data_IF_857541757834
#
_entry.id   IF_857541757834
#
_cell.length_a   1.000
_cell.length_b   1.000
_cell.length_c   1.000
_cell.angle_alpha   90.00
_cell.angle_beta   90.00
_cell.angle_gamma   90.00
#
_symmetry.space_group_name_H-M   'P 1'
#
loop_
_entity.id
_entity.type
_entity.pdbx_description
1 polymer ?
#
# COMPACT_ATOMS: atom_id res chain seq x y z
N UNK A 1 -11.64 -11.39 -4.84
CA UNK A 1 -10.89 -10.70 -4.60
C UNK A 1 -10.55 -10.72 -3.02
N UNK A 2 -9.73 -9.75 -2.33
CA UNK A 2 -10.31 -9.41 -1.09
C UNK A 2 -10.09 -7.82 -1.10
N UNK A 3 -9.42 -7.48 -2.10
CA UNK A 3 -9.66 -6.09 -2.32
C UNK A 3 -10.60 -5.21 -2.18
N UNK A 4 -11.37 -6.27 -3.46
CA UNK A 4 -12.83 -5.61 -3.98
C UNK A 4 -13.80 -5.80 -2.54
N UNK A 5 -13.36 -6.94 -1.77
CA UNK A 5 -14.35 -6.61 -0.47
C UNK A 5 -14.50 -5.25 0.01
N UNK A 6 -12.72 -5.29 0.65
CA UNK A 6 -12.44 -3.99 1.38
C UNK A 6 -13.00 -2.14 0.79
N UNK A 7 -13.13 -2.53 -0.81
CA UNK A 7 -13.18 -1.31 -1.61
C UNK A 7 -14.85 -1.07 -1.41
N UNK A 8 -15.52 -2.45 -1.28
CA UNK A 8 -16.82 -2.51 -1.49
C UNK A 8 -17.38 -2.61 -3.13
N UNK A 9 -16.56 -3.29 -3.72
CA UNK A 9 -17.19 -3.81 -4.83
C UNK A 9 -18.19 -4.89 -4.77
N UNK A 10 -18.09 -6.07 -4.18
CA UNK A 10 -18.73 -6.91 -3.23
C UNK A 10 -19.22 -6.20 -2.28
N UNK A 11 -20.68 -6.50 -1.62
CA UNK A 11 -21.16 -5.77 -0.51
C UNK A 11 -20.46 -6.25 0.67
N UNK A 12 -19.54 -5.63 1.50
CA UNK A 12 -18.64 -6.17 2.83
C UNK A 12 -19.22 -4.89 3.46
N UNK A 13 -19.72 -5.38 4.96
CA UNK A 13 -19.93 -4.56 5.57
C UNK A 13 -18.06 -3.97 6.29
N UNK A 14 -17.90 -2.71 6.46
CA UNK A 14 -16.88 -2.03 6.58
C UNK A 14 -16.07 -1.84 6.04
N UNK A 15 -16.57 -1.84 4.52
CA UNK A 15 -15.84 -1.23 3.22
C UNK A 15 -15.87 0.01 2.95
N UNK A 16 -14.68 0.41 2.51
CA UNK A 16 -14.44 1.78 2.11
C UNK A 16 -15.79 2.64 1.60
N UNK A 17 -16.36 1.71 0.58
CA UNK A 17 -18.12 2.40 -0.22
C UNK A 17 -18.68 3.22 1.31
N UNK A 18 -18.93 2.16 2.55
CA UNK A 18 -19.71 2.73 3.54
C UNK A 18 -19.61 4.19 4.21
N UNK A 19 -17.71 4.27 3.94
CA UNK A 19 -17.23 5.52 4.62
C UNK A 19 -17.69 6.81 3.53
N UNK A 20 -17.76 6.30 2.53
CA UNK A 20 -18.23 7.34 1.28
C UNK A 20 -17.16 7.13 0.48
N UNK A 21 -16.44 6.55 0.38
CA UNK A 21 -15.27 6.35 -0.29
C UNK A 21 -15.39 5.94 -1.93
N UNK A 22 -15.41 6.41 -3.51
CA UNK A 22 -15.81 6.05 -4.44
C UNK A 22 -14.17 5.53 -4.95
N UNK A 23 -14.62 4.89 -6.34
CA UNK A 23 -13.55 3.66 -6.92
C UNK A 23 -14.06 3.91 -7.83
N UNK A 24 -12.84 4.13 -8.74
CA UNK A 24 -12.44 3.51 -10.20
C UNK A 24 -11.05 2.52 -10.42
N UNK A 25 -11.76 1.80 -11.45
CA UNK A 25 -10.48 0.66 -12.04
C UNK A 25 -9.90 1.11 -13.70
N UNK A 26 -8.47 1.68 -13.20
CA UNK A 26 -7.95 1.10 -14.84
C UNK A 26 -7.30 -0.52 -14.99
N UNK A 27 -7.71 -1.56 -15.87
CA UNK A 27 -6.34 -2.11 -16.27
C UNK A 27 -5.72 -1.99 -17.05
N UNK A 28 -4.48 -2.55 -16.68
CA UNK A 28 -3.59 -2.76 -17.31
C UNK A 28 -3.50 -3.03 -19.14
N UNK A 29 -2.84 -2.79 -19.96
CA UNK A 29 -2.71 -2.69 -20.94
C UNK A 29 -2.80 -4.39 -20.98
N UNK A 30 -2.76 -4.86 -23.21
CA UNK A 30 -3.21 -5.98 -23.17
C UNK A 30 -1.51 -7.02 -22.81
N UNK A 31 -0.34 -5.83 -22.68
CA UNK A 31 1.11 -6.40 -23.03
C UNK A 31 2.00 -5.77 -21.45
N UNK A 32 0.69 -5.83 -20.86
CA UNK A 32 1.30 -5.48 -18.82
C UNK A 32 1.44 -4.22 -18.33
N UNK A 33 1.56 -3.40 -19.81
CA UNK A 33 2.28 -1.94 -19.01
C UNK A 33 1.10 -1.14 -18.54
N UNK A 34 0.81 0.22 -17.80
CA UNK A 34 0.16 0.71 -17.47
C UNK A 34 -0.68 1.60 -18.54
N UNK A 35 -2.24 1.50 -18.54
CA UNK A 35 -3.02 2.44 -19.38
C UNK A 35 -3.19 3.41 -18.83
N UNK A 36 -1.81 4.87 -19.15
CA UNK A 36 -1.28 6.03 -18.83
C UNK A 36 -2.70 7.02 -18.98
N UNK A 37 -3.54 6.37 -20.35
CA UNK A 37 -3.93 7.81 -20.63
C UNK A 37 -5.46 7.33 -20.04
N UNK A 38 -5.66 5.81 -19.69
CA UNK A 38 -6.88 5.20 -18.89
C UNK A 38 -6.74 6.09 -17.50
N UNK A 39 -5.86 6.03 -16.68
CA UNK A 39 -5.60 6.74 -15.59
C UNK A 39 -5.56 8.29 -15.36
N UNK A 40 -5.01 8.83 -16.69
CA UNK A 40 -5.45 10.44 -16.53
C UNK A 40 -7.13 10.40 -16.81
N UNK A 41 -7.54 10.08 -17.39
CA UNK A 41 -9.25 9.96 -17.65
C UNK A 41 -10.10 9.97 -16.50
N UNK A 42 -9.35 8.73 -15.32
CA UNK A 42 -9.53 8.51 -14.38
C UNK A 42 -9.56 9.22 -13.62
N UNK A 43 -8.81 9.97 -13.49
CA UNK A 43 -8.29 11.37 -12.01
C UNK A 43 -9.19 12.36 -12.47
N UNK A 44 -9.81 12.68 -11.69
CA UNK A 44 -10.73 14.47 -10.80
C UNK A 44 -10.49 14.47 -9.91
N UNK A 45 -11.31 16.18 -9.63
CA UNK A 45 -10.91 16.59 -8.29
C UNK A 45 -11.12 15.94 -7.35
N UNK A 46 -11.86 14.51 -7.24
CA UNK A 46 -12.23 14.35 -6.10
C UNK A 46 -10.71 13.25 -6.01
N UNK A 47 -10.20 12.77 -6.58
CA UNK A 47 -9.09 11.83 -6.46
C UNK A 47 -8.05 12.31 -5.76
N UNK A 48 -7.94 11.35 -4.18
CA UNK A 48 -7.15 11.54 -3.63
C UNK A 48 -6.07 11.14 -3.34
N UNK A 49 -6.32 9.29 -3.70
CA UNK A 49 -5.37 8.01 -3.99
C UNK A 49 -5.20 7.39 -5.08
N UNK A 50 -3.96 6.70 -5.41
CA UNK A 50 -4.08 5.99 -6.61
C UNK A 50 -3.37 4.61 -5.73
N UNK A 51 -3.63 3.62 -6.12
CA UNK A 51 -3.42 2.61 -5.77
C UNK A 51 -2.92 1.32 -6.42
N UNK A 52 -1.65 1.16 -6.59
CA UNK A 52 -0.47 0.13 -7.41
C UNK A 52 -0.67 -0.57 -6.50
N UNK A 53 -0.62 -2.65 -7.22
CA UNK A 53 -0.98 -3.34 -6.99
C UNK A 53 0.15 -4.14 -7.80
N UNK A 54 1.46 -4.22 -6.68
CA UNK A 54 2.53 -4.55 -7.65
C UNK A 54 2.57 -6.68 -8.43
N UNK A 55 2.17 -6.99 -7.17
CA UNK A 55 1.97 -8.65 -7.66
C UNK A 55 1.04 -8.72 -8.53
N UNK A 56 1.63 -9.57 -9.12
CA UNK A 56 -0.26 -10.53 -9.99
C UNK A 56 -0.50 -11.06 -9.59
N UNK A 57 -0.58 -11.35 -8.07
CA UNK A 57 -1.72 -12.55 -7.34
C UNK A 57 -1.48 -13.77 -8.25
N UNK A 58 -3.01 -14.06 -8.25
CA UNK A 58 -3.56 -15.02 -9.27
C UNK A 58 -3.74 -15.01 -10.42
N UNK A 59 -3.39 -13.48 -11.23
CA UNK A 59 -3.69 -13.35 -12.36
C UNK A 59 -2.15 -13.94 -12.85
N UNK A 60 -2.54 -13.73 -14.76
CA UNK A 60 -1.50 -14.40 -15.97
C UNK A 60 -0.45 -13.30 -16.24
N UNK A 61 -0.92 -12.11 -15.41
CA UNK A 61 0.02 -10.57 -16.33
C UNK A 61 1.46 -10.52 -15.16
N UNK A 62 2.23 -9.78 -15.76
CA UNK A 62 3.43 -9.27 -15.10
C UNK A 62 3.50 -9.29 -13.83
N UNK A 63 4.41 -9.68 -13.24
CA UNK A 63 4.51 -8.63 -11.93
C UNK A 63 5.46 -7.26 -12.09
N UNK A 64 4.98 -5.82 -11.91
CA UNK A 64 5.80 -4.55 -11.96
C UNK A 64 6.53 -4.66 -11.37
N UNK A 65 7.62 -4.11 -12.12
CA UNK A 65 9.13 -4.29 -11.57
C UNK A 65 9.05 -2.50 -10.55
N UNK A 66 9.78 -1.96 -10.24
CA UNK A 66 9.98 -0.35 -9.63
C UNK A 66 10.31 0.51 -10.33
N UNK A 67 10.87 -0.32 -11.57
CA UNK A 67 11.27 1.07 -12.61
C UNK A 67 9.68 1.16 -13.20
N UNK A 68 9.44 0.71 -14.02
CA UNK A 68 7.56 0.22 -14.47
C UNK A 68 6.85 1.10 -13.81
N UNK A 69 6.83 0.69 -12.62
CA UNK A 69 5.89 1.54 -11.07
C UNK A 69 6.37 3.01 -10.98
N UNK A 70 7.66 3.31 -11.09
CA UNK A 70 7.90 5.03 -10.89
C UNK A 70 8.06 5.57 -12.03
N UNK A 71 7.65 5.19 -13.27
CA UNK A 71 7.39 5.52 -14.41
C UNK A 71 5.89 6.06 -14.09
N UNK A 72 5.03 5.13 -14.01
CA UNK A 72 3.75 5.41 -13.73
C UNK A 72 3.44 6.45 -12.18
N UNK A 73 4.11 6.42 -11.41
CA UNK A 73 3.84 7.93 -10.19
C UNK A 73 4.40 8.80 -10.99
N UNK A 74 5.51 8.82 -11.97
CA UNK A 74 6.05 10.14 -12.24
C UNK A 74 5.16 10.84 -13.12
N UNK A 75 4.44 10.27 -14.10
CA UNK A 75 3.40 10.43 -14.84
C UNK A 75 1.75 10.97 -13.76
N UNK A 76 1.49 10.04 -13.08
CA UNK A 76 0.45 10.53 -11.92
C UNK A 76 1.07 12.41 -11.54
N UNK A 77 2.16 12.21 -10.98
CA UNK A 77 2.37 13.62 -10.14
C UNK A 77 2.24 14.48 -11.31
N UNK A 78 2.90 14.42 -12.65
CA UNK A 78 2.84 15.59 -13.12
C UNK A 78 1.21 16.01 -13.70
N UNK A 79 0.46 15.39 -13.54
CA UNK A 79 -0.89 15.50 -13.70
C UNK A 79 -1.43 16.44 -11.99
N UNK A 80 -1.08 15.82 -11.10
CA UNK A 80 -1.36 16.37 -9.91
C UNK A 80 -0.33 16.06 -8.58
N UNK A 81 0.68 16.64 -8.08
CA UNK A 81 1.82 16.42 -7.10
C UNK A 81 1.07 15.79 -5.68
N UNK A 82 0.18 16.28 -5.75
CA UNK A 82 -0.93 16.31 -4.12
C UNK A 82 -1.72 14.86 -4.09
N UNK A 83 -1.70 14.34 -5.20
CA UNK A 83 -2.19 12.76 -5.57
C UNK A 83 -1.34 11.72 -4.37
N UNK A 84 -2.14 11.48 -3.52
CA UNK A 84 -0.53 10.09 -2.54
C UNK A 84 -1.01 9.09 -3.92
N UNK A 85 0.36 8.18 -3.72
CA UNK A 85 0.19 7.06 -4.72
C UNK A 85 0.90 6.09 -3.00
N UNK A 86 -0.25 5.05 -3.48
CA UNK A 86 0.36 3.55 -2.48
C UNK A 86 0.63 2.73 -3.57
N UNK A 87 1.50 1.95 -2.68
CA UNK A 87 2.01 0.51 -3.41
C UNK A 87 1.92 -0.88 -2.48
N UNK A 88 0.51 -1.89 -2.78
CA UNK A 88 0.90 -2.92 -2.29
C UNK A 88 1.62 -3.81 -3.10
N UNK A 89 3.06 -3.85 -1.96
CA UNK A 89 4.06 -4.29 -2.67
C UNK A 89 4.71 -5.65 -1.93
N UNK A 90 3.23 -6.33 -1.72
CA UNK A 90 3.50 -7.93 -1.35
C UNK A 90 4.10 -8.70 -2.61
N UNK A 91 4.73 -9.60 -2.31
CA UNK A 91 6.05 -10.56 -2.85
C UNK A 91 6.65 -10.05 -3.98
N UNK A 92 7.22 -8.29 -3.40
CA UNK A 92 8.19 -7.63 -4.20
C UNK A 92 9.32 -7.11 -3.09
N UNK A 93 8.90 -7.20 -2.13
CA UNK A 93 9.81 -6.51 -1.18
C UNK A 93 11.09 -7.38 -1.10
N UNK A 94 12.32 -6.80 -0.72
CA UNK A 94 13.65 -7.29 -1.49
C UNK A 94 13.99 -8.37 -2.59
N UNK A 95 13.50 -8.06 -3.91
CA UNK A 95 13.17 -8.57 -5.00
C UNK A 95 14.22 -7.79 -5.93
N UNK A 96 14.25 -6.74 -5.67
CA UNK A 96 14.97 -6.01 -6.61
C UNK A 96 15.75 -4.34 -5.68
N UNK A 97 17.05 -4.30 -6.53
CA UNK A 97 17.82 -2.91 -5.44
C UNK A 97 17.09 -1.62 -4.78
N UNK A 98 15.89 -1.13 -5.49
CA UNK A 98 14.96 -0.33 -5.01
C UNK A 98 14.02 -0.94 -4.86
N UNK A 99 13.11 -0.19 -3.47
CA UNK A 99 11.74 -0.14 -3.24
C UNK A 99 10.84 1.01 -3.92
N UNK A 100 9.83 0.80 -3.78
CA UNK A 100 8.80 1.58 -4.45
C UNK A 100 8.60 2.98 -4.30
N UNK A 101 9.17 3.30 -2.80
CA UNK A 101 9.65 4.10 -1.77
C UNK A 101 10.55 5.62 -2.67
N UNK A 102 11.56 4.60 -3.05
CA UNK A 102 12.63 5.16 -4.32
C UNK A 102 12.95 5.62 -5.06
N UNK A 103 11.09 5.07 -6.10
CA UNK A 103 10.93 6.17 -7.09
C UNK A 103 9.99 6.62 -7.01
N UNK A 104 9.40 7.12 -5.76
CA UNK A 104 8.40 8.02 -5.77
C UNK A 104 7.01 7.60 -4.94
N UNK A 105 7.01 6.44 -4.21
CA UNK A 105 5.84 6.09 -3.79
C UNK A 105 5.76 6.73 -2.39
N UNK A 106 4.36 7.97 -2.36
CA UNK A 106 4.24 8.33 -0.87
C UNK A 106 4.03 6.94 0.53
N UNK A 107 3.58 6.24 -0.18
CA UNK A 107 3.12 4.82 1.17
C UNK A 107 3.66 3.61 -0.12
N UNK A 108 4.09 2.58 1.07
CA UNK A 108 3.62 1.02 0.86
C UNK A 108 3.19 0.31 1.98
N UNK A 109 2.50 -0.27 1.26
CA UNK A 109 2.23 -1.47 2.26
C UNK A 109 2.48 -2.87 1.81
N UNK A 110 2.83 -3.61 2.84
CA UNK A 110 3.01 -5.36 2.33
C UNK A 110 2.61 -6.33 3.74
N UNK A 111 2.76 -7.53 3.43
CA UNK A 111 2.62 -8.42 4.79
C UNK A 111 3.63 -9.25 5.11
N UNK A 112 3.63 -9.34 6.80
CA UNK A 112 4.65 -9.49 6.88
C UNK A 112 4.89 -11.42 7.47
N UNK A 113 3.63 -11.65 6.75
CA UNK A 113 3.57 -13.39 6.18
C UNK A 113 4.10 -13.69 5.03
N UNK A 114 4.62 -12.63 4.35
CA UNK A 114 5.48 -12.52 2.77
C UNK A 114 6.80 -12.46 3.17
N UNK A 115 7.62 -11.78 2.05
CA UNK A 115 8.94 -12.11 2.00
C UNK A 115 9.63 -11.31 2.77
N UNK A 116 9.19 -10.13 4.16
CA UNK A 116 9.45 -9.47 5.15
C UNK A 116 9.86 -10.56 6.19
N UNK A 117 8.96 -10.98 6.71
CA UNK A 117 8.43 -12.64 7.61
C UNK A 117 9.42 -13.75 7.43
N UNK A 118 10.23 -13.79 6.48
CA UNK A 118 10.97 -15.15 6.00
C UNK A 118 10.30 -16.80 6.18
N UNK A 119 8.91 -16.72 6.50
CA UNK A 119 8.03 -17.53 6.96
C UNK A 119 8.15 -18.05 8.32
N UNK A 120 9.02 -16.44 9.27
CA UNK A 120 8.26 -16.92 10.92
C UNK A 120 7.17 -15.84 11.61
N UNK A 121 7.06 -15.07 10.79
CA UNK A 121 5.57 -14.56 11.19
C UNK A 121 4.66 -14.71 10.26
N UNK A 122 3.51 -15.19 11.60
CA UNK A 122 2.33 -16.33 11.39
C UNK A 122 1.13 -14.88 10.74
N UNK A 123 1.42 -13.97 10.86
CA UNK A 123 0.25 -12.55 11.02
C UNK A 123 1.16 -11.36 10.91
N UNK A 124 0.13 -10.17 10.74
CA UNK A 124 0.55 -8.62 10.12
C UNK A 124 1.10 -8.45 8.85
N UNK A 125 1.11 -7.29 9.07
CA UNK A 125 1.79 -6.11 7.91
C UNK A 125 2.35 -4.92 7.85
N UNK A 126 2.92 -4.17 7.39
CA UNK A 126 3.55 -3.31 7.48
C UNK A 126 3.11 -1.90 6.45
N UNK A 127 3.35 -0.73 7.32
CA UNK A 127 2.93 0.27 6.21
C UNK A 127 3.79 1.18 6.42
N UNK A 128 4.75 1.69 5.16
CA UNK A 128 6.22 2.40 5.59
C UNK A 128 5.51 4.16 4.44
N UNK A 129 6.99 4.98 4.33
CA UNK A 129 6.61 6.06 3.44
C UNK A 129 6.68 7.32 4.39
N UNK A 130 6.05 8.52 3.33
CA UNK A 130 5.77 9.98 3.64
C UNK A 130 5.00 9.54 5.57
N UNK A 131 5.84 10.40 6.67
CA UNK A 131 5.76 10.62 7.96
C UNK A 131 3.88 11.09 8.21
N UNK A 132 3.90 12.12 7.57
CA UNK A 132 2.60 12.62 7.28
C UNK A 132 1.41 11.53 7.10
N UNK A 133 1.60 10.88 6.49
CA UNK A 133 0.66 9.62 6.25
C UNK A 133 0.65 8.64 7.25
N UNK A 134 1.96 8.04 7.60
CA UNK A 134 2.17 6.90 8.46
C UNK A 134 1.44 7.39 9.71
N UNK A 135 1.67 8.84 10.07
CA UNK A 135 1.24 9.36 11.28
C UNK A 135 -0.15 9.25 11.80
N UNK A 136 -1.24 9.39 10.64
CA UNK A 136 -2.45 9.31 10.14
C UNK A 136 -2.41 8.20 9.99
N UNK A 137 -2.14 7.16 9.57
CA UNK A 137 -2.51 5.39 9.61
C UNK A 137 -2.38 5.28 11.34
N UNK A 138 -1.47 5.40 11.89
CA UNK A 138 -1.13 4.79 13.31
C UNK A 138 -2.09 5.43 14.50
N UNK A 139 -2.33 6.86 13.75
CA UNK A 139 -4.09 7.75 14.55
C UNK A 139 -4.68 6.68 14.40
N UNK A 140 -5.29 6.07 13.15
CA UNK A 140 -6.33 4.97 13.12
C UNK A 140 -6.60 3.82 13.52
N UNK A 141 -5.15 2.96 13.28
CA UNK A 141 -4.79 1.66 13.67
C UNK A 141 -4.77 1.70 15.41
N UNK A 142 -4.20 2.27 16.26
CA UNK A 142 -4.21 2.22 17.34
C UNK A 142 -5.02 3.28 18.44
N UNK A 143 -4.78 2.94 19.67
CA UNK A 143 -5.58 4.11 20.52
C UNK A 143 -4.07 5.16 20.41
N UNK A 144 -4.81 6.63 20.57
CA UNK A 144 -3.92 7.25 21.08
C UNK A 144 -3.38 7.71 22.36
N UNK A 145 -2.95 6.68 22.96
CA UNK A 145 -2.07 6.42 24.36
C UNK A 145 -0.87 6.45 23.93
N UNK A 146 0.19 7.23 23.73
CA UNK A 146 1.61 7.48 24.34
C UNK A 146 2.65 7.19 23.16
N UNK A 147 2.00 7.09 21.77
CA UNK A 147 3.23 7.02 21.09
C UNK A 147 3.62 8.50 20.43
N UNK A 148 4.47 8.55 20.51
CA UNK A 148 5.44 9.27 19.84
C UNK A 148 6.39 8.67 19.25
N UNK A 149 5.84 8.40 17.55
CA UNK A 149 6.50 7.62 16.88
C UNK A 149 7.15 8.72 15.88
N UNK A 150 8.42 8.87 16.02
CA UNK A 150 9.28 9.69 15.00
C UNK A 150 9.69 8.06 13.96
N UNK A 151 8.72 7.86 13.26
CA UNK A 151 9.24 7.53 11.87
C UNK A 151 8.47 6.94 11.07
N UNK A 152 8.78 6.91 9.64
CA UNK A 152 8.63 6.57 8.03
C UNK A 152 8.18 5.28 8.12
N UNK A 153 8.00 4.54 9.29
CA UNK A 153 7.48 2.94 9.47
C UNK A 153 6.67 3.14 10.00
N UNK A 154 5.06 2.43 10.60
CA UNK A 154 4.36 1.90 11.36
C UNK A 154 4.27 0.32 11.04
N UNK A 155 3.74 -0.26 12.10
CA UNK A 155 3.63 -1.60 11.99
C UNK A 155 2.60 -2.08 13.24
N UNK A 156 1.67 -2.91 13.07
CA UNK A 156 0.54 -2.60 13.91
C UNK A 156 0.83 -4.66 14.25
N UNK A 157 0.49 -5.32 15.30
CA UNK A 157 0.51 -6.57 15.69
C UNK A 157 -1.20 -6.62 16.11
N UNK A 158 -0.80 -7.98 15.55
CA UNK A 158 -2.50 -8.85 16.34
C UNK A 158 -1.86 -9.14 17.66
N UNK A 159 -2.78 -8.49 18.99
CA UNK A 159 -2.75 -8.83 20.38
C UNK A 159 -2.21 -10.76 20.61
N UNK A 160 -2.11 -11.13 19.48
CA UNK A 160 -1.86 -12.49 20.09
C UNK A 160 -0.74 -13.14 19.66
N UNK A 161 0.39 -11.50 19.84
CA UNK A 161 1.88 -12.28 19.42
C UNK A 161 2.67 -11.45 20.80
N UNK A 162 2.49 -12.36 21.81
CA UNK A 162 3.15 -11.97 22.91
C UNK A 162 4.69 -12.67 22.84
N UNK A 163 5.27 -12.77 21.52
CA UNK A 163 6.35 -13.25 21.22
C UNK A 163 7.53 -12.52 21.00
N UNK A 164 7.68 -11.11 21.42
CA UNK A 164 8.72 -10.22 20.84
C UNK A 164 9.28 -9.53 22.30
N UNK A 165 10.48 -10.39 22.86
CA UNK A 165 10.67 -9.44 24.05
C UNK A 165 11.45 -8.02 24.25
N UNK A 166 11.19 -7.17 23.49
CA UNK A 166 11.75 -5.79 23.32
C UNK A 166 10.52 -4.91 22.61
N UNK A 167 10.28 -3.60 23.04
CA UNK A 167 8.81 -2.89 22.20
C UNK A 167 9.99 -1.69 21.75
N UNK A 168 11.52 -1.55 21.63
CA UNK A 168 12.41 -0.36 21.45
C UNK A 168 12.84 -0.73 20.13
N UNK A 169 13.07 -1.48 19.66
CA UNK A 169 13.55 -2.26 18.20
C UNK A 169 12.93 -2.72 17.24
N UNK A 170 11.24 -2.58 16.72
CA UNK A 170 10.81 -3.42 15.93
C UNK A 170 9.62 -2.19 15.34
N UNK A 171 9.66 -1.66 14.31
CA UNK A 171 8.69 -1.08 13.98
C UNK A 171 7.49 -2.00 13.08
N UNK A 172 5.98 -1.12 13.33
CA UNK A 172 5.52 -1.90 13.73
C UNK A 172 4.29 -2.17 12.50
N UNK A 173 3.37 -2.83 12.55
CA UNK A 173 2.86 -3.03 11.13
C UNK A 173 1.13 -2.85 11.20
N UNK A 174 0.32 -3.26 9.76
CA UNK A 174 -0.68 -4.15 9.79
C UNK A 174 -0.52 -5.17 9.10
#
# INVERSE_FOLDING_TARGET
DTLEEVIGIRESKGSLKEYGITYAQVDLLEDGSFDLEGIKNAINDKTKLIHIQRSKGYATRPTLSVDVIGEAIAFVKEINKDLIVMVDNCYGEFVEEKEPSEVGADMIVGSLIKNPGGGLAPIGGYICGRSDLIEQCAYRLTTPIGMSVPSTVATVFSPSIDLLPHPESIPIAI
#
